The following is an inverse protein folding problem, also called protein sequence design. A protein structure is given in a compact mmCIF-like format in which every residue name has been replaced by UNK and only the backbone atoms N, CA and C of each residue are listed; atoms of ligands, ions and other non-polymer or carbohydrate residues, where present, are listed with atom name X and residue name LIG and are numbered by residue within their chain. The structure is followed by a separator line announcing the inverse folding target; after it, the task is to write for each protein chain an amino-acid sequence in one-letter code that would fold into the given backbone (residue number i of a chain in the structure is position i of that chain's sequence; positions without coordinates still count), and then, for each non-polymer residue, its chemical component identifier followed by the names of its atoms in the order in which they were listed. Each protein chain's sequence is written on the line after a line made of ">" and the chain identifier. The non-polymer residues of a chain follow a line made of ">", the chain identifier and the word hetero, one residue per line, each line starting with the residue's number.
data_IF_425460640940
#
_entry.id   IF_425460640940
#
_cell.length_a   1.000
_cell.length_b   1.000
_cell.length_c   1.000
_cell.angle_alpha   90.00
_cell.angle_beta   90.00
_cell.angle_gamma   90.00
#
_symmetry.space_group_name_H-M   'P 1'
#
loop_
_entity.id
_entity.type
_entity.pdbx_description
1 polymer ?
#
# COMPACT_ATOMS: atom_id res chain seq x y z
N UNK A 1 -4.08 -18.31 -39.94
CA UNK A 1 -3.78 -16.94 -38.84
C UNK A 1 -3.02 -17.87 -37.87
N UNK A 2 -1.79 -18.18 -37.17
CA UNK A 2 -2.15 -19.17 -36.08
C UNK A 2 -1.75 -18.44 -35.01
N UNK A 3 -2.94 -17.84 -33.70
CA UNK A 3 -2.50 -17.74 -32.52
C UNK A 3 -2.76 -18.81 -31.67
N UNK A 4 -1.12 -19.26 -30.97
CA UNK A 4 -1.29 -20.70 -30.03
C UNK A 4 -1.33 -20.04 -28.82
N UNK A 5 -2.31 -20.16 -28.43
CA UNK A 5 -2.45 -20.57 -26.62
C UNK A 5 -3.52 -21.11 -26.14
N UNK A 6 -3.78 -21.94 -25.50
CA UNK A 6 -4.50 -22.67 -25.24
C UNK A 6 -5.87 -22.26 -24.85
N UNK A 7 -6.88 -23.16 -25.43
CA UNK A 7 -8.11 -22.37 -24.93
C UNK A 7 -9.03 -22.48 -23.61
N UNK A 8 -8.65 -21.41 -22.79
CA UNK A 8 -9.35 -22.04 -21.45
C UNK A 8 -10.95 -22.18 -21.64
N UNK A 9 -10.78 -23.66 -21.61
CA UNK A 9 -12.26 -24.42 -21.20
C UNK A 9 -13.03 -23.89 -19.89
N UNK A 10 -13.85 -23.16 -19.50
CA UNK A 10 -14.76 -23.00 -18.45
C UNK A 10 -15.96 -23.64 -18.30
N UNK A 11 -15.68 -24.81 -17.06
CA UNK A 11 -16.36 -26.33 -16.87
C UNK A 11 -17.23 -25.86 -15.56
N UNK A 12 -18.72 -26.02 -15.73
CA UNK A 12 -18.99 -26.12 -13.97
C UNK A 12 -18.32 -27.24 -13.44
N UNK A 13 -18.55 -27.52 -12.14
CA UNK A 13 -18.20 -28.60 -11.42
C UNK A 13 -18.62 -29.49 -11.09
N UNK A 14 -20.19 -29.64 -11.70
CA UNK A 14 -21.36 -30.52 -11.82
C UNK A 14 -21.80 -30.14 -13.31
N UNK A 15 -22.12 -30.76 -14.03
CA UNK A 15 -22.68 -31.01 -15.47
C UNK A 15 -24.22 -29.62 -15.26
N UNK A 16 -24.85 -30.08 -13.93
CA UNK A 16 -25.93 -29.35 -13.98
C UNK A 16 -26.21 -27.99 -13.65
N UNK A 17 -24.80 -27.46 -13.31
CA UNK A 17 -24.98 -26.04 -12.82
C UNK A 17 -24.27 -25.33 -14.35
N UNK A 18 -24.46 -26.11 -15.59
CA UNK A 18 -24.00 -25.41 -16.71
C UNK A 18 -24.75 -24.42 -17.19
N UNK A 19 -26.00 -24.24 -17.14
CA UNK A 19 -27.35 -23.18 -17.48
C UNK A 19 -27.14 -22.35 -16.46
N UNK A 20 -26.62 -22.24 -15.29
CA UNK A 20 -26.73 -21.16 -14.22
C UNK A 20 -24.83 -20.53 -14.56
N UNK A 21 -24.47 -21.18 -14.69
CA UNK A 21 -22.94 -20.32 -15.28
C UNK A 21 -22.98 -20.03 -16.45
N UNK A 22 -23.65 -20.29 -17.34
CA UNK A 22 -23.78 -19.40 -18.72
C UNK A 22 -25.03 -18.27 -18.86
N UNK A 23 -25.62 -18.64 -17.67
CA UNK A 23 -26.41 -17.52 -17.43
C UNK A 23 -26.00 -16.01 -16.77
N UNK A 24 -24.99 -16.66 -15.85
CA UNK A 24 -24.18 -15.56 -15.31
C UNK A 24 -23.21 -14.99 -16.14
N UNK A 25 -22.70 -15.77 -16.87
CA UNK A 25 -21.81 -15.13 -17.58
C UNK A 25 -22.45 -14.44 -19.31
N UNK A 26 -23.25 -13.99 -19.38
CA UNK A 26 -24.48 -13.49 -20.38
C UNK A 26 -24.87 -12.81 -19.99
N UNK A 27 -24.77 -12.16 -18.60
CA UNK A 27 -25.50 -10.72 -18.20
C UNK A 27 -25.22 -9.22 -18.44
N UNK A 28 -23.81 -9.41 -19.09
CA UNK A 28 -22.83 -8.12 -19.45
C UNK A 28 -23.21 -8.05 -21.22
N UNK A 29 -23.97 -8.37 -21.51
CA UNK A 29 -24.47 -8.10 -23.01
C UNK A 29 -25.18 -7.05 -23.13
N UNK A 30 -24.36 -5.82 -23.28
CA UNK A 30 -24.10 -4.71 -23.77
C UNK A 30 -23.23 -5.01 -25.16
N UNK A 31 -22.02 -5.52 -24.69
CA UNK A 31 -20.93 -5.48 -25.55
C UNK A 31 -20.82 -7.23 -25.70
N UNK A 32 -20.77 -7.33 -27.24
CA UNK A 32 -20.45 -9.16 -27.34
C UNK A 32 -19.03 -8.97 -27.13
N UNK A 33 -18.38 -9.42 -26.19
CA UNK A 33 -17.18 -9.19 -25.13
C UNK A 33 -17.87 -10.53 -24.59
N UNK A 34 -16.44 -11.37 -24.55
CA UNK A 34 -16.97 -12.59 -23.10
C UNK A 34 -16.76 -11.69 -21.79
N UNK A 35 -17.32 -11.74 -20.33
CA UNK A 35 -17.51 -11.37 -19.49
C UNK A 35 -16.20 -11.49 -18.90
N UNK A 36 -15.38 -10.87 -18.90
CA UNK A 36 -13.74 -11.10 -18.07
C UNK A 36 -14.05 -11.63 -17.11
N UNK A 37 -13.53 -12.86 -16.51
CA UNK A 37 -13.36 -13.04 -15.63
C UNK A 37 -11.95 -11.93 -14.39
N UNK A 38 -12.80 -11.14 -14.01
CA UNK A 38 -12.45 -10.25 -12.77
C UNK A 38 -12.20 -10.84 -11.58
N UNK A 39 -10.99 -11.54 -11.66
CA UNK A 39 -10.70 -12.25 -10.43
C UNK A 39 -9.79 -11.49 -9.12
N UNK A 40 -11.56 -10.41 -8.23
CA UNK A 40 -10.45 -9.13 -7.82
C UNK A 40 -9.51 -9.98 -6.63
N UNK A 41 -8.01 -9.79 -6.95
CA UNK A 41 -6.50 -10.61 -6.79
C UNK A 41 -6.83 -9.53 -5.15
N UNK A 42 -8.00 -9.91 -4.14
CA UNK A 42 -7.52 -9.54 -2.92
C UNK A 42 -6.75 -9.64 -2.24
N UNK A 43 -5.60 -8.79 -1.58
CA UNK A 43 -4.66 -8.88 -1.08
C UNK A 43 -4.94 -8.65 0.54
N UNK A 44 -5.65 -9.80 0.82
CA UNK A 44 -5.72 -10.32 2.85
C UNK A 44 -4.96 -11.00 3.22
N UNK A 45 -3.85 -10.56 3.45
CA UNK A 45 -2.56 -11.05 4.46
C UNK A 45 -2.66 -11.50 5.55
N UNK A 46 -2.63 -12.74 6.57
CA UNK A 46 -2.77 -12.60 7.96
C UNK A 46 -3.22 -11.71 8.72
N UNK A 47 -3.56 -11.32 9.25
CA UNK A 47 -3.44 -10.29 10.61
C UNK A 47 -2.34 -10.28 11.12
N UNK A 48 -2.21 -10.80 11.81
CA UNK A 48 -1.19 -10.85 12.92
C UNK A 48 0.18 -10.78 12.47
N UNK A 49 0.49 -11.92 11.32
CA UNK A 49 1.43 -11.88 10.76
C UNK A 49 2.14 -11.15 9.87
N UNK A 50 1.06 -9.93 9.37
CA UNK A 50 1.50 -8.90 8.59
C UNK A 50 1.28 -7.59 9.59
N UNK A 51 0.57 -7.48 10.42
CA UNK A 51 0.92 -6.47 11.23
C UNK A 51 2.21 -6.64 11.97
N UNK A 52 2.97 -7.71 12.34
CA UNK A 52 4.26 -8.13 12.98
C UNK A 52 5.14 -7.60 12.06
N UNK A 53 4.78 -7.55 10.71
CA UNK A 53 6.10 -7.57 9.83
C UNK A 53 6.13 -6.03 9.56
N UNK A 54 4.79 -5.40 9.25
CA UNK A 54 5.08 -4.02 9.41
C UNK A 54 5.67 -3.17 10.70
N UNK A 55 5.31 -3.61 11.81
CA UNK A 55 6.15 -3.37 13.06
C UNK A 55 7.66 -3.39 12.90
N UNK A 56 8.17 -4.60 12.12
CA UNK A 56 9.44 -4.56 12.32
C UNK A 56 10.44 -3.42 11.06
N UNK A 57 9.56 -3.49 10.57
CA UNK A 57 9.70 -2.61 9.23
C UNK A 57 9.44 -0.91 9.77
N UNK A 58 8.84 -0.74 10.78
CA UNK A 58 8.47 0.15 11.21
C UNK A 58 9.85 0.36 12.05
N UNK A 59 10.19 -0.45 13.05
CA UNK A 59 11.13 -0.14 14.17
C UNK A 59 12.41 0.13 13.24
N UNK A 60 12.89 -0.75 12.24
CA UNK A 60 13.84 -0.33 11.26
C UNK A 60 13.82 0.72 10.45
N UNK A 61 12.65 1.49 10.03
CA UNK A 61 12.96 2.40 9.59
C UNK A 61 13.31 3.74 10.36
N UNK A 62 12.36 3.97 11.69
CA UNK A 62 12.62 4.19 12.26
C UNK A 62 14.48 4.59 13.15
N UNK A 63 14.84 2.96 13.36
CA UNK A 63 16.83 3.01 13.76
C UNK A 63 17.20 3.67 12.17
N UNK A 64 16.96 3.40 11.36
CA UNK A 64 17.65 3.96 10.10
C UNK A 64 17.90 5.61 9.72
N UNK A 65 16.34 6.22 10.29
CA UNK A 65 16.52 7.84 10.60
C UNK A 65 17.36 8.00 11.41
N UNK A 66 17.10 7.28 12.68
CA UNK A 66 18.28 7.71 13.78
C UNK A 66 19.38 6.64 13.57
N UNK A 67 20.46 6.41 12.80
CA UNK A 67 21.37 5.90 13.11
C UNK A 67 22.74 6.94 12.40
N UNK A 68 22.06 8.33 11.80
CA UNK A 68 22.93 9.17 12.58
C UNK A 68 23.66 9.87 13.58
N UNK A 69 22.89 9.85 14.18
CA UNK A 69 22.83 10.67 15.71
C UNK A 69 22.54 9.42 17.16
N UNK A 70 23.68 8.75 17.54
CA UNK A 70 23.65 7.71 18.62
C UNK A 70 22.94 7.95 19.42
N UNK A 71 22.59 9.23 20.08
CA UNK A 71 21.47 9.48 21.30
C UNK A 71 20.29 8.94 21.06
N UNK A 72 19.81 9.42 19.84
CA UNK A 72 18.16 8.80 19.37
C UNK A 72 18.27 7.51 19.37
N UNK A 73 19.81 6.72 18.56
CA UNK A 73 19.16 5.58 18.65
C UNK A 73 19.25 4.87 20.17
N UNK A 74 19.75 5.34 20.99
CA UNK A 74 19.42 4.72 22.58
C UNK A 74 18.05 5.09 23.05
N UNK A 75 17.90 6.13 22.71
CA UNK A 75 16.11 6.47 22.50
C UNK A 75 15.44 5.48 22.47
N UNK A 76 15.69 4.61 20.93
CA UNK A 76 14.95 3.48 20.22
C UNK A 76 15.21 2.45 21.09
N UNK A 77 16.06 2.37 21.90
CA UNK A 77 16.32 0.78 22.42
C UNK A 77 16.31 1.13 23.89
N UNK A 78 16.26 1.69 24.69
CA UNK A 78 16.02 1.81 25.95
C UNK A 78 14.69 2.74 26.62
N UNK A 79 14.07 3.29 25.49
CA UNK A 79 13.02 4.25 25.68
C UNK A 79 11.96 3.04 25.51
N UNK A 80 11.17 3.23 27.24
CA UNK A 80 9.73 2.45 27.45
C UNK A 80 8.63 2.69 26.33
N UNK A 81 8.77 4.11 26.04
CA UNK A 81 7.91 3.85 24.72
C UNK A 81 7.61 2.94 23.27
N UNK A 82 8.79 2.53 23.22
CA UNK A 82 9.01 1.74 22.06
C UNK A 82 8.48 0.05 22.74
N UNK A 83 8.52 0.02 23.78
CA UNK A 83 8.87 -1.64 24.29
C UNK A 83 7.36 -2.23 23.71
N UNK A 84 6.38 -1.55 23.65
CA UNK A 84 4.91 -1.49 22.92
C UNK A 84 5.15 -2.63 21.75
N UNK A 85 5.76 -1.70 20.77
CA UNK A 85 5.81 -2.17 19.34
C UNK A 85 7.05 -3.44 19.39
N UNK A 86 8.20 -3.05 20.41
CA UNK A 86 9.18 -3.73 20.14
C UNK A 86 8.52 -5.08 20.62
N UNK A 87 7.52 -5.43 21.47
CA UNK A 87 7.17 -6.46 21.89
C UNK A 87 6.12 -7.48 21.04
N UNK A 88 5.35 -6.15 20.16
CA UNK A 88 4.67 -6.59 19.48
C UNK A 88 5.53 -7.58 18.17
N UNK A 89 6.06 -6.85 17.49
CA UNK A 89 7.34 -7.05 16.62
C UNK A 89 7.94 -8.36 16.71
N UNK A 90 8.26 -8.57 18.38
CA UNK A 90 9.05 -9.76 18.37
C UNK A 90 8.26 -10.83 18.88
N UNK A 91 7.41 -10.98 19.73
CA UNK A 91 6.49 -11.89 20.18
C UNK A 91 5.43 -11.75 19.63
N UNK A 92 4.77 -10.85 19.74
CA UNK A 92 3.47 -10.94 19.68
C UNK A 92 2.35 -11.13 20.95
N UNK A 93 2.49 -10.93 21.17
CA UNK A 93 1.55 -11.39 22.95
C UNK A 93 1.39 -10.40 24.01
N UNK A 94 1.64 -9.08 23.38
CA UNK A 94 1.16 -8.13 24.78
C UNK A 94 0.01 -7.40 24.36
N UNK A 95 -0.56 -7.52 23.04
CA UNK A 95 -1.97 -7.28 22.90
C UNK A 95 -2.81 -8.35 21.71
N UNK A 96 -4.30 -8.56 21.74
CA UNK A 96 -4.78 -9.01 20.82
C UNK A 96 -4.50 -8.90 19.43
N UNK A 97 -4.51 -7.66 18.96
CA UNK A 97 -4.14 -7.29 17.55
C UNK A 97 -3.49 -6.02 17.60
N UNK A 98 -2.76 -5.48 16.97
CA UNK A 98 -2.25 -4.30 16.34
C UNK A 98 -2.76 -3.77 15.02
N UNK A 99 -3.33 -3.29 14.79
CA UNK A 99 -4.46 -2.80 13.63
C UNK A 99 -3.77 -2.25 12.51
N UNK A 100 -3.92 -2.69 11.61
CA UNK A 100 -3.13 -2.18 10.34
C UNK A 100 -4.15 -1.70 8.82
N UNK A 101 -4.20 -0.52 8.08
CA UNK A 101 -4.99 -0.12 7.19
C UNK A 101 -4.09 -0.60 5.91
N UNK A 102 -5.14 -1.72 4.95
CA UNK A 102 -4.46 -1.76 3.56
C UNK A 102 -5.65 -1.24 2.74
N UNK A 103 -5.11 -0.66 1.80
CA UNK A 103 -6.09 -0.66 0.08
C UNK A 103 -5.54 -0.63 -0.84
N UNK A 104 -5.47 -0.90 -1.80
CA UNK A 104 -5.23 -0.50 -3.42
C UNK A 104 -5.46 0.90 -3.42
N UNK A 105 -3.92 1.49 -4.07
CA UNK A 105 -3.16 2.90 -4.50
C UNK A 105 -3.21 2.92 -5.58
N UNK A 106 -3.16 1.50 -6.58
CA UNK A 106 -3.04 1.60 -8.23
C UNK A 106 -3.06 0.10 -8.36
N UNK A 107 -2.88 -0.02 -9.76
CA UNK A 107 -2.43 -1.50 -10.21
C UNK A 107 -0.91 -2.00 -10.37
N UNK A 108 -1.53 -3.69 -10.07
CA UNK A 108 0.24 -3.63 -9.91
C UNK A 108 1.17 -4.29 -11.17
N UNK A 109 0.33 -3.85 -12.45
CA UNK A 109 1.21 -3.28 -13.24
C UNK A 109 1.55 -1.99 -13.77
N UNK A 110 1.34 -1.27 -12.68
CA UNK A 110 1.47 0.26 -12.82
C UNK A 110 3.47 0.41 -13.16
N UNK A 111 3.52 1.11 -14.20
CA UNK A 111 4.85 1.51 -14.66
C UNK A 111 5.51 2.85 -13.72
N UNK A 112 6.97 3.21 -13.53
CA UNK A 112 7.39 4.10 -13.09
C UNK A 112 8.91 4.53 -13.57
N UNK A 113 9.20 5.80 -13.70
CA UNK A 113 10.72 5.57 -14.02
C UNK A 113 11.88 5.71 -13.61
N UNK A 114 12.95 4.31 -13.64
CA UNK A 114 13.40 3.97 -12.84
C UNK A 114 14.42 5.17 -12.61
N UNK A 115 14.93 5.81 -11.43
CA UNK A 115 15.38 7.27 -10.76
C UNK A 115 16.85 7.08 -11.76
N UNK A 116 17.66 5.87 -12.17
CA UNK A 116 19.30 6.05 -12.20
C UNK A 116 18.91 6.25 -14.00
N UNK A 117 18.42 5.33 -14.75
CA UNK A 117 18.77 4.68 -15.88
C UNK A 117 17.08 5.63 -16.82
N UNK A 118 16.15 6.13 -16.00
CA UNK A 118 15.32 6.87 -16.87
C UNK A 118 14.20 5.90 -17.56
N UNK A 119 14.52 4.78 -17.66
CA UNK A 119 13.69 3.37 -18.73
C UNK A 119 12.23 3.39 -17.60
N UNK A 120 11.22 2.95 -18.07
CA UNK A 120 10.10 2.35 -17.50
C UNK A 120 9.55 0.82 -16.71
N UNK A 121 9.45 0.97 -15.84
CA UNK A 121 9.97 -0.39 -14.84
C UNK A 121 8.32 -0.75 -14.40
N UNK A 122 8.01 -2.13 -13.51
CA UNK A 122 7.20 -1.59 -12.43
C UNK A 122 7.38 -1.13 -11.53
N UNK A 123 6.61 -0.29 -10.61
CA UNK A 123 6.56 0.21 -9.18
C UNK A 123 6.86 -0.67 -8.21
N UNK A 124 7.55 -1.21 -7.67
CA UNK A 124 7.68 -2.13 -6.89
C UNK A 124 7.43 -1.95 -5.70
N UNK A 125 8.04 -1.32 -4.54
CA UNK A 125 7.73 -0.62 -3.28
C UNK A 125 7.68 0.17 -2.96
N UNK A 126 7.65 0.97 -1.85
CA UNK A 126 7.77 2.33 -1.06
C UNK A 126 7.35 2.34 0.40
N UNK A 127 8.48 2.87 1.13
CA UNK A 127 8.32 3.00 2.31
C UNK A 127 8.68 4.38 2.94
N UNK A 128 8.10 5.03 3.63
CA UNK A 128 8.10 5.83 4.73
C UNK A 128 7.57 6.31 6.04
N UNK A 129 8.14 7.10 6.63
CA UNK A 129 7.34 7.31 8.29
C UNK A 129 6.37 8.94 7.99
N UNK A 130 5.58 8.86 8.09
CA UNK A 130 4.95 10.57 8.50
C UNK A 130 4.19 10.36 9.80
N UNK A 131 3.35 11.99 10.39
CA UNK A 131 3.18 12.35 11.54
C UNK A 131 2.10 12.80 10.94
N UNK A 132 1.18 12.66 12.48
CA UNK A 132 -0.28 12.99 11.90
C UNK A 132 -0.83 14.46 12.98
N UNK A 133 -1.56 15.31 12.30
CA UNK A 133 -1.52 16.56 13.36
C UNK A 133 -2.41 15.93 15.28
N UNK A 134 -2.38 14.81 15.21
CA UNK A 134 -2.03 14.60 16.51
C UNK A 134 -1.26 13.64 17.19
N UNK A 135 0.13 14.60 16.03
CA UNK A 135 1.52 13.92 16.73
C UNK A 135 1.91 12.09 16.66
N UNK A 136 0.90 11.50 15.86
CA UNK A 136 1.24 9.36 15.77
C UNK A 136 1.92 9.56 14.61
N UNK A 137 2.78 8.85 15.30
CA UNK A 137 3.77 8.20 13.90
C UNK A 137 3.35 7.10 13.19
N UNK A 138 3.20 7.16 12.34
CA UNK A 138 2.79 6.01 11.08
C UNK A 138 3.61 5.27 10.34
N UNK A 139 4.16 4.49 9.80
CA UNK A 139 4.22 3.54 8.99
C UNK A 139 3.56 3.12 7.58
N UNK A 140 4.10 3.92 6.79
CA UNK A 140 3.55 3.60 5.37
C UNK A 140 4.01 2.59 4.44
N UNK A 141 3.67 1.55 3.72
CA UNK A 141 4.60 0.83 3.02
C UNK A 141 3.40 0.35 1.92
N UNK A 142 4.16 0.38 0.41
CA UNK A 142 3.22 -0.30 -0.68
C UNK A 142 4.29 -0.92 -1.02
N UNK A 143 3.58 -2.34 -1.53
CA UNK A 143 3.75 -2.99 -2.31
C UNK A 143 2.95 -3.78 -3.39
N UNK A 144 3.63 -3.39 -4.86
CA UNK A 144 3.05 -3.47 -6.31
C UNK A 144 1.85 -2.74 -6.15
N UNK A 145 1.67 -1.69 -5.36
CA UNK A 145 -0.17 -1.15 -5.53
C UNK A 145 -0.63 -1.15 -4.12
N UNK A 146 -0.40 -2.10 -3.74
CA UNK A 146 -1.18 -2.20 -2.43
C UNK A 146 -0.43 -1.24 -0.96
N UNK A 147 -1.04 -0.52 -0.40
CA UNK A 147 -0.28 0.57 0.59
C UNK A 147 -0.79 -0.23 2.19
N UNK A 148 -0.15 -0.33 3.06
CA UNK A 148 -0.55 -0.58 4.07
C UNK A 148 0.16 -0.16 5.23
N UNK A 149 -0.33 0.73 6.28
CA UNK A 149 -0.50 1.27 7.19
C UNK A 149 -0.82 1.25 8.76
N UNK A 150 0.68 1.35 9.31
CA UNK A 150 0.64 0.50 10.87
C UNK A 150 0.91 1.97 11.39
N UNK A 151 0.31 1.95 12.88
CA UNK A 151 0.64 2.98 14.12
C UNK A 151 1.89 2.81 14.71
N UNK A 152 3.18 3.53 15.13
CA UNK A 152 3.83 3.15 15.61
C UNK A 152 4.13 3.18 17.28
N UNK A 153 3.03 3.94 17.57
CA UNK A 153 2.73 4.54 18.88
C UNK A 153 2.15 3.52 19.87
N UNK A 154 0.93 2.90 19.01
CA UNK A 154 -0.24 1.78 19.50
C UNK A 154 -0.99 1.69 18.77
N UNK A 155 -1.58 0.03 19.50
CA UNK A 155 -2.58 -0.23 18.56
C UNK A 155 -3.47 0.00 18.36
N UNK A 156 -3.61 1.38 17.49
CA UNK A 156 -4.72 1.74 16.78
C UNK A 156 -4.50 2.75 15.79
N UNK A 157 -5.57 2.33 14.92
CA UNK A 157 -5.22 3.03 13.53
C UNK A 157 -6.63 3.86 13.12
N UNK A 158 -7.04 4.30 14.12
CA UNK A 158 -8.03 5.69 13.64
C UNK A 158 -7.66 6.87 13.48
N UNK A 159 -6.39 7.19 13.75
CA UNK A 159 -5.29 8.62 13.58
C UNK A 159 -5.00 8.69 12.33
N UNK A 160 -5.22 7.47 11.35
CA UNK A 160 -4.58 7.46 10.01
C UNK A 160 -6.36 7.15 9.13
N UNK A 161 -6.82 6.75 9.69
CA UNK A 161 -8.35 7.06 8.97
C UNK A 161 -8.78 8.71 8.73
N UNK A 162 -8.57 9.01 10.09
CA UNK A 162 -8.68 10.71 10.28
C UNK A 162 -8.02 11.51 9.45
N UNK A 163 -6.51 11.40 9.37
CA UNK A 163 -5.50 11.69 8.42
C UNK A 163 -6.29 11.46 6.79
N UNK A 164 -6.23 10.18 6.55
CA UNK A 164 -6.98 10.11 5.13
C UNK A 164 -8.45 11.08 4.93
N UNK A 165 -9.30 10.98 5.97
CA UNK A 165 -10.39 11.93 5.69
C UNK A 165 -10.24 13.67 5.49
N UNK A 166 -8.77 13.55 6.12
CA UNK A 166 -9.14 15.02 6.45
C UNK A 166 -7.86 15.41 4.35
N UNK A 167 -7.51 14.72 4.10
CA UNK A 167 -6.38 14.46 3.02
C UNK A 167 -6.89 13.75 1.79
N UNK A 168 -8.55 14.07 1.82
CA UNK A 168 -9.63 13.02 0.37
C UNK A 168 -9.54 12.12 0.11
N UNK A 169 -9.03 11.03 0.90
CA UNK A 169 -8.21 10.02 0.21
C UNK A 169 -6.59 9.44 0.09
N UNK A 170 -5.71 10.88 -0.12
CA UNK A 170 -4.85 10.58 -1.22
C UNK A 170 -3.81 9.80 0.04
N UNK A 171 -2.52 8.82 -0.99
CA UNK A 171 -1.25 8.57 -0.30
C UNK A 171 -0.44 9.09 0.43
N UNK A 172 -0.46 8.42 1.59
CA UNK A 172 1.11 9.26 2.34
C UNK A 172 2.44 8.87 1.22
N UNK A 173 2.77 8.19 0.34
CA UNK A 173 3.52 7.79 -0.07
C UNK A 173 3.36 8.07 -1.54
N UNK A 174 2.59 8.73 -2.57
CA UNK A 174 2.45 8.90 -3.75
C UNK A 174 2.22 10.47 -3.74
N UNK A 175 0.81 11.06 -3.40
CA UNK A 175 0.36 12.44 -3.35
C UNK A 175 1.57 13.32 -2.49
N UNK A 176 1.46 12.86 -1.15
CA UNK A 176 2.08 13.53 -0.16
C UNK A 176 3.93 13.83 -0.92
N UNK A 177 4.20 13.14 -1.06
CA UNK A 177 5.56 12.52 -2.30
C UNK A 177 6.05 13.53 -3.48
N UNK A 178 4.99 14.29 -3.91
CA UNK A 178 4.88 14.75 -5.45
C UNK A 178 4.82 13.87 -6.40
N UNK A 179 4.46 12.68 -6.20
CA UNK A 179 3.82 11.30 -7.20
C UNK A 179 2.43 11.93 -7.28
N UNK A 180 2.07 11.42 -8.62
CA UNK A 180 0.65 10.99 -9.13
C UNK A 180 0.42 9.65 -10.04
N UNK A 181 -1.02 9.42 -9.91
CA UNK A 181 -1.43 8.11 -10.91
C UNK A 181 -1.81 8.87 -11.90
N UNK A 182 -1.35 8.22 -13.15
CA UNK A 182 -2.01 8.72 -14.66
C UNK A 182 -2.09 7.47 -15.25
N UNK A 183 -3.41 7.57 -16.32
CA UNK A 183 -3.73 6.12 -16.78
C UNK A 183 -3.75 7.23 -18.09
N UNK A 184 -2.83 6.37 -19.09
CA UNK A 184 -3.08 6.55 -20.84
C UNK A 184 -4.48 5.90 -21.48
N UNK A 185 -4.98 6.66 -21.74
CA UNK A 185 -6.41 6.09 -21.87
C UNK A 185 -6.39 6.51 -23.47
N UNK A 186 -5.30 6.66 -23.95
CA UNK A 186 -5.05 7.40 -25.56
C UNK A 186 -4.63 5.88 -26.46
N UNK A 187 -3.36 5.71 -26.08
CA UNK A 187 -2.76 4.36 -26.51
C UNK A 187 -3.16 2.98 -26.06
N UNK A 188 -3.19 3.12 -24.89
CA UNK A 188 -3.11 1.48 -24.11
C UNK A 188 -3.88 1.61 -22.80
N UNK A 189 -5.73 1.72 -22.97
CA UNK A 189 -6.34 2.39 -21.99
C UNK A 189 -6.62 1.33 -20.80
N UNK A 190 -5.20 0.42 -20.28
CA UNK A 190 -5.34 -0.17 -19.35
C UNK A 190 -3.87 0.11 -18.18
N UNK A 191 -3.20 0.70 -19.03
CA UNK A 191 -2.13 1.23 -18.93
C UNK A 191 -1.83 2.26 -17.77
N UNK A 192 -1.27 1.97 -16.58
CA UNK A 192 -1.05 3.17 -15.47
C UNK A 192 0.43 3.19 -15.38
N UNK A 193 0.62 4.72 -15.03
CA UNK A 193 1.98 5.19 -14.99
C UNK A 193 1.77 5.99 -13.44
N UNK A 194 2.90 5.70 -12.56
CA UNK A 194 3.37 6.48 -11.66
C UNK A 194 4.36 8.27 -11.98
N UNK A 195 3.97 9.12 -12.12
CA UNK A 195 4.78 10.20 -12.56
C UNK A 195 4.88 11.27 -11.70
N UNK A 196 6.16 11.87 -11.76
CA UNK A 196 6.37 12.84 -10.35
C UNK A 196 7.80 12.86 -10.03
N UNK A 197 8.43 13.33 -9.48
CA UNK A 197 9.92 13.72 -8.83
C UNK A 197 9.29 13.44 -7.11
N UNK A 198 9.64 11.97 -6.60
CA UNK A 198 9.07 11.57 -5.14
C UNK A 198 10.54 12.42 -4.78
N UNK A 199 10.31 13.36 -3.58
CA UNK A 199 11.08 13.70 -2.73
C UNK A 199 10.34 13.48 -1.67
N UNK A 200 11.62 13.55 0.04
CA UNK A 200 11.43 13.97 1.06
C UNK A 200 10.84 15.29 1.47
N UNK A 201 11.40 16.02 0.68
CA UNK A 201 11.32 17.66 1.19
C UNK A 201 10.02 18.18 0.43
N UNK A 202 9.22 17.62 -0.50
CA UNK A 202 7.56 17.55 -0.88
C UNK A 202 6.99 17.01 -0.11
N UNK A 203 7.57 15.63 0.93
CA UNK A 203 6.88 15.20 2.42
C UNK A 203 6.70 16.36 3.34
N UNK A 204 7.85 17.00 3.38
CA UNK A 204 7.98 17.63 4.98
C UNK A 204 7.34 19.02 4.54
N UNK A 205 7.29 19.77 3.03
CA UNK A 205 6.58 20.62 2.43
C UNK A 205 4.91 20.79 2.46
N UNK A 206 4.65 19.10 2.46
CA UNK A 206 3.22 18.91 2.42
C UNK A 206 2.90 19.13 4.04
N UNK A 207 3.38 18.36 4.51
CA UNK A 207 3.39 18.18 6.13
C UNK A 207 3.24 20.00 6.94
N UNK A 208 4.30 20.15 7.08
CA UNK A 208 4.63 22.13 6.94
C UNK A 208 3.00 22.91 6.52
N UNK A 209 2.67 22.98 5.48
CA UNK A 209 1.30 23.59 4.70
C UNK A 209 0.22 23.44 5.58
N UNK A 210 0.26 22.38 6.33
CA UNK A 210 -0.78 21.53 7.64
C UNK A 210 -1.21 21.88 8.62
N UNK A 211 -0.01 22.62 9.16
CA UNK A 211 0.29 22.83 10.54
C UNK A 211 1.06 21.76 11.34
N UNK A 212 1.73 20.63 10.60
CA UNK A 212 2.44 19.52 11.40
C UNK A 212 4.13 19.96 11.04
N UNK A 213 4.17 20.66 12.15
CA UNK A 213 5.85 20.72 12.81
C UNK A 213 6.10 19.54 13.66
N UNK A 214 7.33 18.92 13.24
CA UNK A 214 8.86 18.69 13.77
C UNK A 214 8.55 16.75 13.23
N UNK A 215 9.17 16.68 11.90
CA UNK A 215 10.89 15.41 12.10
C UNK A 215 11.94 16.11 12.04
#
# INVERSE_FOLDING_TARGET
>A
MKLAFGRIEIKPERDRQADELFNHLRRDSEADRPTAFLFSREMKPPQKIMSRLLAKMALETVALRFSAQPNLLDMLIEGDHWDRIRRWARVGDNFDNWPFSSRAVFPEETLMRHPTTGVWVQAGYSLDLFITKRRETFLAFILYGYEFVINVGGPSITGYEEWLEQQNQISPLIERLGLRVVADVLSKPTQTYLVGDPKIEAGIEFDRARGIEGI
#
